data_IF_603735791631
#
_entry.id   IF_603735791631
#
_cell.length_a   1.000
_cell.length_b   1.000
_cell.length_c   1.000
_cell.angle_alpha   90.00
_cell.angle_beta   90.00
_cell.angle_gamma   90.00
#
_symmetry.space_group_name_H-M   'P 1'
#
loop_
_entity.id
_entity.type
_entity.pdbx_description
1 polymer ?
#
# COMPACT_ATOMS: atom_id res chain seq x y z
N UNK A 1 -5.81 -0.72 9.87
CA UNK A 1 -4.03 -0.52 9.81
C UNK A 1 -3.32 -1.17 11.01
N UNK A 2 -3.95 -0.65 12.16
CA UNK A 2 -2.78 -0.72 13.14
C UNK A 2 -2.72 -2.06 13.67
N UNK A 3 -3.06 -2.72 13.45
CA UNK A 3 -2.64 -4.61 13.35
C UNK A 3 -1.73 -4.80 12.23
N UNK A 4 -1.33 -4.51 11.18
CA UNK A 4 -0.45 -4.80 10.31
C UNK A 4 0.72 -3.73 10.96
N UNK A 5 0.37 -2.88 10.96
CA UNK A 5 1.48 -1.61 11.53
C UNK A 5 2.49 -2.36 12.98
N UNK A 6 1.73 -3.07 14.14
CA UNK A 6 2.22 -3.49 14.86
C UNK A 6 3.03 -4.90 14.59
N UNK A 7 2.25 -6.24 13.41
CA UNK A 7 3.06 -6.95 13.21
C UNK A 7 3.90 -7.09 12.22
N UNK A 8 4.58 -6.12 11.57
CA UNK A 8 5.48 -5.41 10.80
C UNK A 8 6.25 -4.96 11.64
N UNK A 9 5.94 -4.27 12.72
CA UNK A 9 7.37 -3.51 13.93
C UNK A 9 7.92 -4.95 14.76
N UNK A 10 7.07 -5.54 14.96
CA UNK A 10 7.08 -7.32 16.01
C UNK A 10 8.77 -7.95 14.79
N UNK A 11 7.99 -7.65 13.63
CA UNK A 11 9.12 -8.50 12.32
C UNK A 11 10.92 -6.99 12.27
N UNK A 12 10.53 -5.93 12.99
CA UNK A 12 11.72 -4.93 12.68
C UNK A 12 11.43 -4.24 11.52
N UNK A 13 10.50 -4.25 11.02
CA UNK A 13 10.11 -3.38 9.52
C UNK A 13 9.60 -2.56 10.00
N UNK A 14 9.70 -1.36 9.40
CA UNK A 14 9.46 -0.12 9.66
C UNK A 14 8.06 0.00 8.83
N UNK A 15 6.76 0.36 9.17
CA UNK A 15 5.62 0.82 8.95
C UNK A 15 5.42 2.45 8.30
N UNK A 16 5.44 2.84 7.45
CA UNK A 16 4.58 4.02 7.68
C UNK A 16 3.83 4.21 6.84
N UNK A 17 2.64 4.23 7.68
CA UNK A 17 1.13 4.10 7.49
C UNK A 17 0.56 5.69 7.26
N UNK A 18 -0.08 5.66 6.06
CA UNK A 18 -1.16 7.02 5.93
C UNK A 18 -2.53 6.68 6.28
N UNK A 19 -3.17 7.04 7.11
CA UNK A 19 -4.27 7.24 7.82
C UNK A 19 -5.20 7.65 6.25
N UNK A 20 -5.94 6.67 6.74
CA UNK A 20 -7.78 7.04 5.35
C UNK A 20 -8.54 6.61 6.15
N UNK A 21 -10.23 7.50 5.78
CA UNK A 21 -10.91 6.85 6.29
C UNK A 21 -11.74 6.03 6.09
N UNK A 22 -11.67 4.68 5.10
CA UNK A 22 -11.33 3.46 5.47
C UNK A 22 -11.33 2.91 5.98
N UNK A 23 -11.53 1.46 5.96
CA UNK A 23 -10.07 -0.10 6.80
C UNK A 23 -9.71 -0.17 6.01
N UNK A 24 -8.45 -1.06 6.59
CA UNK A 24 -7.41 -2.05 5.81
C UNK A 24 -8.32 -3.05 5.57
N UNK A 25 -8.44 -3.35 4.07
CA UNK A 25 -9.22 -5.10 4.04
C UNK A 25 -8.28 -6.33 4.93
N UNK A 26 -8.98 -7.18 4.86
CA UNK A 26 -9.19 -8.39 5.25
C UNK A 26 -8.81 -9.64 4.25
N UNK A 27 -7.96 -10.02 3.93
CA UNK A 27 -8.35 -11.35 3.05
C UNK A 27 -8.47 -12.72 4.01
N UNK A 28 -9.03 -13.37 3.58
CA UNK A 28 -9.04 -14.68 4.63
C UNK A 28 -8.61 -15.73 3.40
N UNK A 29 -7.51 -17.06 3.38
CA UNK A 29 -7.58 -17.98 2.89
C UNK A 29 -7.96 -19.31 3.93
N UNK A 30 -9.35 -19.71 3.53
CA UNK A 30 -9.11 -21.28 4.01
C UNK A 30 -8.50 -22.95 3.46
N UNK A 31 -7.68 -23.16 4.51
CA UNK A 31 -6.91 -24.22 3.86
C UNK A 31 -7.68 -25.75 4.58
N UNK A 32 -8.17 -26.81 3.26
CA UNK A 32 -9.14 -28.20 3.62
C UNK A 32 -7.92 -28.66 3.65
N UNK A 33 -8.35 -30.18 4.94
CA UNK A 33 -6.92 -30.94 4.56
C UNK A 33 -6.86 -31.60 3.46
N UNK A 34 -7.28 -31.38 2.37
CA UNK A 34 -7.24 -31.97 0.70
C UNK A 34 -6.20 -31.51 0.09
N UNK A 35 -6.34 -30.07 0.83
CA UNK A 35 -4.99 -29.46 0.31
C UNK A 35 -5.84 -27.67 -0.81
N UNK A 36 -7.30 -28.21 -0.73
CA UNK A 36 -8.37 -27.07 -1.33
C UNK A 36 -8.09 -26.07 -0.67
N UNK A 37 -7.43 -24.23 -1.53
CA UNK A 37 -7.46 -23.39 -0.77
C UNK A 37 -8.82 -22.44 -1.44
N UNK A 38 -9.70 -22.07 -0.70
CA UNK A 38 -11.18 -20.91 -0.60
C UNK A 38 -10.50 -19.61 0.12
N UNK A 39 -10.14 -18.38 -1.32
CA UNK A 39 -9.95 -17.54 -0.65
C UNK A 39 -11.48 -16.14 -0.80
N UNK A 40 -11.02 -16.17 0.42
CA UNK A 40 -12.44 -14.60 0.59
C UNK A 40 -11.82 -13.61 0.91
N UNK A 41 -11.90 -12.69 -0.47
CA UNK A 41 -11.25 -10.91 -0.63
C UNK A 41 -11.99 -9.85 -0.46
N UNK A 42 -11.48 -9.56 0.64
CA UNK A 42 -12.58 -7.92 1.36
C UNK A 42 -12.14 -7.00 -0.52
N UNK A 43 -12.71 -6.34 -0.68
CA UNK A 43 -12.61 -5.04 -1.45
C UNK A 43 -11.82 -3.86 -1.44
N UNK A 44 -11.77 -3.99 0.43
CA UNK A 44 -11.14 -2.73 0.73
C UNK A 44 -11.88 -1.03 0.24
N UNK A 45 -10.71 -0.16 0.75
CA UNK A 45 -11.20 0.86 1.44
C UNK A 45 -11.19 1.57 -0.08
N UNK A 46 -12.30 2.67 -0.63
CA UNK A 46 -12.00 3.48 -1.88
C UNK A 46 -11.07 4.68 -0.91
N UNK A 47 -9.84 5.38 -2.38
CA UNK A 47 -9.22 6.71 -1.46
C UNK A 47 -10.20 7.56 -2.34
N UNK A 48 -10.13 8.81 -1.19
CA UNK A 48 -10.44 9.99 -2.06
C UNK A 48 -9.30 10.75 -2.63
N UNK A 49 -8.98 11.92 -3.24
CA UNK A 49 -8.30 12.48 -4.13
C UNK A 49 -7.44 13.02 -2.93
N UNK A 50 -7.71 13.38 -1.73
CA UNK A 50 -6.58 13.66 -0.71
C UNK A 50 -5.72 12.90 -0.22
N UNK A 51 -6.50 11.76 0.58
CA UNK A 51 -5.81 10.44 0.81
C UNK A 51 -4.83 10.09 -0.15
N UNK A 52 -4.86 10.04 -1.80
CA UNK A 52 -4.06 9.49 -2.67
C UNK A 52 -3.09 10.47 -2.84
N UNK A 53 -3.21 11.65 -2.40
CA UNK A 53 -1.93 12.72 -2.96
C UNK A 53 -1.24 12.34 -1.19
N UNK A 54 -1.57 12.01 -0.37
CA UNK A 54 -1.15 12.24 0.94
C UNK A 54 -0.69 10.81 1.19
N UNK A 55 -0.53 10.11 0.84
CA UNK A 55 0.46 8.65 -0.32
C UNK A 55 1.33 9.23 -1.08
N UNK A 56 1.17 10.04 -1.68
CA UNK A 56 2.21 10.22 -2.55
C UNK A 56 3.22 11.20 -2.14
N UNK A 57 2.75 12.18 -1.29
CA UNK A 57 3.44 13.02 -0.43
C UNK A 57 4.41 11.76 0.76
N UNK A 58 3.82 10.95 0.86
CA UNK A 58 4.49 10.19 2.28
C UNK A 58 5.74 9.45 1.45
N UNK A 59 5.29 8.84 -0.10
CA UNK A 59 6.14 8.37 -1.27
C UNK A 59 7.72 9.30 -1.03
N UNK A 60 6.96 10.22 -1.21
CA UNK A 60 8.48 11.58 -1.92
C UNK A 60 9.22 11.62 -0.46
N UNK A 61 8.63 12.19 0.72
CA UNK A 61 9.46 13.02 1.54
C UNK A 61 10.37 11.27 2.42
N UNK A 62 9.48 10.22 2.30
CA UNK A 62 10.69 8.67 2.54
C UNK A 62 11.78 8.45 2.02
N UNK A 63 11.54 8.37 0.32
CA UNK A 63 12.23 7.70 -1.02
C UNK A 63 13.44 8.42 -0.87
N UNK A 64 13.18 9.75 -0.45
CA UNK A 64 14.31 10.93 -0.66
C UNK A 64 16.05 10.56 -0.61
N UNK A 65 16.21 9.35 0.27
CA UNK A 65 17.56 8.44 0.97
C UNK A 65 17.60 7.15 0.12
N UNK A 66 16.40 6.79 -0.13
CA UNK A 66 16.00 5.33 -0.84
C UNK A 66 17.00 5.07 -2.48
N UNK A 67 17.78 4.01 -2.28
CA UNK A 67 18.30 3.74 -3.58
C UNK A 67 16.77 3.65 -4.24
N UNK A 68 16.20 2.55 -3.83
CA UNK A 68 15.34 1.96 -4.84
C UNK A 68 13.88 2.04 -4.20
N UNK A 69 12.52 2.03 -5.41
CA UNK A 69 11.37 2.10 -4.68
C UNK A 69 10.67 0.92 -5.76
N UNK A 70 10.10 0.28 -4.80
CA UNK A 70 9.20 -1.12 -5.04
C UNK A 70 8.17 -0.84 -4.87
N UNK A 71 7.00 -0.56 -5.99
CA UNK A 71 5.32 -0.46 -6.28
C UNK A 71 4.66 -1.43 -6.66
N UNK A 72 4.38 -2.28 -5.37
CA UNK A 72 3.96 -3.58 -5.36
C UNK A 72 2.51 -3.59 -5.41
N UNK A 73 1.35 -4.85 -6.05
CA UNK A 73 0.06 -5.36 -5.70
C UNK A 73 -0.99 -4.19 -7.15
N UNK A 74 -1.95 -4.08 -6.60
CA UNK A 74 -3.25 -3.77 -7.19
C UNK A 74 -3.67 -2.50 -6.90
N UNK A 75 -3.80 -1.85 -7.08
CA UNK A 75 -4.06 -0.33 -7.44
C UNK A 75 -5.55 -0.54 -5.99
N UNK A 76 -5.67 0.07 -4.80
CA UNK A 76 -6.83 0.37 -4.32
C UNK A 76 -8.05 1.40 -5.48
N UNK A 77 -9.02 1.14 -4.61
CA UNK A 77 -10.37 2.02 -5.35
C UNK A 77 -10.20 3.51 -5.14
N UNK A 78 -10.98 3.89 -6.14
CA UNK A 78 -10.80 5.48 -6.07
C UNK A 78 -9.31 6.22 -6.82
N UNK A 79 -8.16 5.13 -6.89
CA UNK A 79 -7.43 5.31 -7.93
C UNK A 79 -7.41 5.38 -9.21
N UNK A 80 -7.09 6.42 -10.11
CA UNK A 80 -6.91 5.67 -11.63
C UNK A 80 -5.73 5.35 -11.63
N UNK A 81 -5.71 4.83 -13.43
CA UNK A 81 -4.96 3.48 -13.87
C UNK A 81 -3.59 3.96 -13.85
N UNK A 82 -3.36 5.43 -14.40
CA UNK A 82 -2.33 5.98 -14.13
C UNK A 82 -1.84 6.65 -12.90
N UNK A 83 -1.95 6.11 -11.71
CA UNK A 83 -1.38 6.51 -10.51
C UNK A 83 -0.06 6.01 -10.38
N UNK A 84 0.57 5.12 -10.14
CA UNK A 84 1.76 4.13 -10.50
C UNK A 84 2.48 5.28 -11.19
N UNK A 85 2.61 5.32 -12.98
CA UNK A 85 3.36 6.10 -13.21
C UNK A 85 3.30 7.56 -13.07
N UNK A 86 2.36 8.43 -12.02
CA UNK A 86 2.38 9.60 -11.36
C UNK A 86 3.32 9.53 -10.39
N UNK A 87 3.35 8.40 -9.49
CA UNK A 87 4.34 8.12 -8.22
C UNK A 87 5.71 7.56 -9.02
N UNK A 88 5.84 7.12 -10.01
CA UNK A 88 7.44 7.12 -10.49
C UNK A 88 7.93 8.41 -10.94
N UNK A 89 7.12 8.96 -11.58
CA UNK A 89 7.65 10.57 -12.54
C UNK A 89 7.98 11.51 -11.07
N UNK A 90 7.19 11.45 -10.08
CA UNK A 90 6.93 12.12 -8.56
C UNK A 90 8.59 11.93 -8.03
N UNK A 91 9.19 10.28 -8.19
CA UNK A 91 9.90 9.96 -7.38
C UNK A 91 11.23 10.44 -8.15
N UNK A 92 11.10 10.15 -9.35
CA UNK A 92 12.65 10.80 -10.41
C UNK A 92 12.69 11.98 -10.43
N UNK A 93 11.59 12.84 -10.19
CA UNK A 93 11.80 14.25 -10.20
C UNK A 93 12.91 14.29 -8.46
N UNK A 94 12.21 13.74 -7.46
CA UNK A 94 12.79 13.79 -6.37
C UNK A 94 14.35 13.17 -6.44
N UNK A 95 14.61 12.73 -7.11
CA UNK A 95 15.90 12.39 -7.26
C UNK A 95 16.26 10.43 -7.06
N UNK A 96 14.92 10.01 -7.11
CA UNK A 96 14.91 8.25 -6.97
C UNK A 96 15.11 7.78 -8.33
N UNK A 97 15.80 6.86 -8.28
CA UNK A 97 16.25 5.84 -8.97
C UNK A 97 15.21 4.70 -9.37
#
# INVERSE_FOLDING_TARGET
GALLARLLGEHGIEAAGVPVTGSTRINVTLVEPDGTLTKINATGPELSVAEAEDVLEAVRSRSASADWIACCGSLPRGLPPQWYAELVARSHRAGAR
#
